data_IF_586281460159
#
_entry.id   IF_586281460159
#
_cell.length_a   1.000
_cell.length_b   1.000
_cell.length_c   1.000
_cell.angle_alpha   90.00
_cell.angle_beta   90.00
_cell.angle_gamma   90.00
#
_symmetry.space_group_name_H-M   'P 1'
#
loop_
_entity.id
_entity.type
_entity.pdbx_description
1 polymer ?
#
# COMPACT_ATOMS: atom_id res chain seq x y z
N UNK A 1 23.68 52.55 5.91
CA UNK A 1 23.75 51.51 7.32
C UNK A 1 22.14 51.47 6.28
N UNK A 2 21.88 50.15 5.42
CA UNK A 2 21.07 49.57 4.43
C UNK A 2 19.86 48.66 5.65
N UNK A 3 19.27 49.05 5.83
CA UNK A 3 17.82 48.20 6.79
C UNK A 3 17.64 46.90 5.65
N UNK A 4 18.42 45.76 5.91
CA UNK A 4 17.98 44.45 5.95
C UNK A 4 16.85 44.13 5.99
N UNK A 5 15.82 44.20 4.93
CA UNK A 5 14.20 44.15 5.34
C UNK A 5 13.97 42.29 5.15
N UNK A 6 14.32 41.92 6.95
CA UNK A 6 14.11 40.22 6.41
C UNK A 6 12.62 39.76 6.00
N UNK A 7 12.84 38.88 5.14
CA UNK A 7 11.29 38.21 4.03
C UNK A 7 10.86 37.86 5.08
N UNK A 8 9.11 38.32 5.05
CA UNK A 8 8.59 37.71 5.69
C UNK A 8 7.97 36.47 5.95
N UNK A 9 7.81 35.72 7.33
CA UNK A 9 7.60 34.64 7.21
C UNK A 9 6.42 34.10 5.96
N UNK A 10 6.43 33.30 5.03
CA UNK A 10 5.37 32.87 4.44
C UNK A 10 4.23 32.23 4.82
N UNK A 11 2.75 32.83 4.68
CA UNK A 11 1.94 32.80 5.48
C UNK A 11 1.61 30.93 5.21
N UNK A 12 1.05 30.20 6.66
CA UNK A 12 0.52 28.91 7.07
C UNK A 12 0.18 28.83 5.82
N UNK A 13 0.50 27.38 4.88
CA UNK A 13 -0.17 26.14 4.19
C UNK A 13 -1.91 26.11 4.60
N UNK A 14 -2.62 26.49 4.09
CA UNK A 14 -3.98 25.45 4.21
C UNK A 14 -3.72 24.22 4.36
N UNK A 15 -3.86 23.23 5.77
CA UNK A 15 -3.88 22.21 5.36
C UNK A 15 -5.81 21.37 4.87
N UNK A 16 -5.30 20.89 3.81
CA UNK A 16 -6.31 20.19 2.59
C UNK A 16 -5.99 18.88 3.32
N UNK A 17 -6.77 18.31 4.35
CA UNK A 17 -6.66 16.87 4.32
C UNK A 17 -7.39 16.15 3.64
N UNK A 18 -7.14 15.36 2.69
CA UNK A 18 -7.46 14.70 1.21
C UNK A 18 -7.67 13.43 2.26
N UNK A 19 -8.65 13.17 2.48
CA UNK A 19 -8.97 11.24 2.97
C UNK A 19 -9.04 10.71 1.48
N UNK A 20 -7.88 10.30 1.15
CA UNK A 20 -7.58 8.93 0.17
C UNK A 20 -8.68 8.18 0.33
N UNK A 21 -9.82 7.62 -0.18
CA UNK A 21 -10.90 6.44 0.16
C UNK A 21 -9.70 5.13 -0.40
N UNK A 22 -9.90 3.95 0.74
CA UNK A 22 -8.61 3.10 0.50
C UNK A 22 -10.67 1.76 -0.32
N UNK A 23 -10.39 2.48 -1.66
CA UNK A 23 -11.39 1.92 -2.50
C UNK A 23 -10.97 0.01 -2.55
N UNK A 24 -11.63 -0.62 -1.66
CA UNK A 24 -11.04 -2.10 -1.76
C UNK A 24 -11.22 -2.93 -3.30
N UNK A 25 -12.45 -2.39 -4.21
CA UNK A 25 -12.80 -2.56 -5.54
C UNK A 25 -11.53 -2.34 -6.18
N UNK A 26 -11.26 -0.62 -6.53
CA UNK A 26 -9.88 -0.34 -6.78
C UNK A 26 -8.35 -1.45 -6.77
N UNK A 27 -8.63 -1.82 -5.59
CA UNK A 27 -7.41 -2.50 -5.07
C UNK A 27 -7.45 -4.32 -5.53
N UNK A 28 -8.52 -4.63 -6.20
CA UNK A 28 -8.98 -5.90 -6.25
C UNK A 28 -8.98 -5.74 -7.76
N UNK A 29 -9.57 -4.87 -8.57
CA UNK A 29 -9.43 -4.70 -9.44
C UNK A 29 -7.94 -4.39 -10.12
N UNK A 30 -6.88 -3.47 -9.75
CA UNK A 30 -5.82 -3.45 -9.83
C UNK A 30 -5.10 -4.91 -9.63
N UNK A 31 -5.29 -5.96 -8.75
CA UNK A 31 -4.78 -7.40 -8.70
C UNK A 31 -4.82 -7.86 -10.08
N UNK A 32 -6.66 -8.13 -10.38
CA UNK A 32 -7.29 -9.24 -11.32
C UNK A 32 -6.70 -8.56 -12.61
N UNK A 33 -6.11 -7.23 -12.60
CA UNK A 33 -5.45 -6.77 -13.99
C UNK A 33 -3.95 -7.04 -13.68
N UNK A 34 -2.93 -7.06 -12.62
CA UNK A 34 -1.43 -7.76 -12.65
C UNK A 34 -1.77 -8.81 -13.12
N UNK A 35 -2.78 -9.97 -12.50
CA UNK A 35 -2.90 -11.35 -12.69
C UNK A 35 -3.03 -11.44 -14.10
N UNK A 36 -4.11 -10.91 -15.00
CA UNK A 36 -4.32 -11.43 -16.21
C UNK A 36 -3.41 -10.62 -16.93
N UNK A 37 -2.62 -9.51 -16.60
CA UNK A 37 -1.06 -9.20 -17.58
C UNK A 37 -0.12 -10.14 -17.42
N UNK A 38 -0.23 -10.50 -16.05
CA UNK A 38 1.03 -11.61 -15.92
C UNK A 38 0.81 -13.35 -16.67
N UNK A 39 -0.44 -13.73 -17.11
CA UNK A 39 -0.89 -14.69 -17.46
C UNK A 39 -0.53 -14.14 -19.19
N UNK A 40 -1.43 -13.02 -19.60
CA UNK A 40 -0.75 -12.71 -21.07
C UNK A 40 0.45 -12.72 -21.24
N UNK A 41 1.36 -12.16 -20.51
CA UNK A 41 3.04 -12.02 -20.52
C UNK A 41 3.44 -13.48 -20.93
N UNK A 42 3.01 -14.67 -19.71
CA UNK A 42 3.18 -15.94 -20.39
C UNK A 42 3.01 -16.56 -21.47
N UNK A 43 1.56 -15.86 -22.02
CA UNK A 43 0.93 -16.85 -23.06
C UNK A 43 1.40 -16.33 -24.32
N UNK A 44 1.59 -15.20 -24.05
CA UNK A 44 2.59 -13.80 -25.61
C UNK A 44 4.16 -15.01 -25.32
N UNK A 45 4.71 -15.31 -24.50
CA UNK A 45 6.19 -15.88 -24.33
C UNK A 45 6.50 -17.08 -25.11
N UNK A 46 5.08 -18.06 -25.09
CA UNK A 46 5.34 -19.52 -25.27
C UNK A 46 4.84 -19.39 -26.70
N UNK A 47 3.63 -18.78 -26.84
CA UNK A 47 3.13 -18.19 -28.16
C UNK A 47 4.45 -17.67 -29.37
N UNK A 48 5.18 -16.93 -29.00
CA UNK A 48 6.05 -16.12 -29.59
C UNK A 48 7.79 -17.47 -29.65
N UNK A 49 7.70 -17.89 -28.54
CA UNK A 49 8.82 -19.73 -28.37
C UNK A 49 8.31 -20.33 -29.90
N UNK A 50 6.58 -20.67 -29.60
CA UNK A 50 6.07 -21.50 -30.28
C UNK A 50 6.42 -21.44 -31.90
N UNK A 51 6.20 -19.75 -32.18
CA UNK A 51 6.41 -19.21 -33.77
C UNK A 51 7.78 -19.34 -34.09
N UNK A 52 8.58 -18.86 -33.01
CA UNK A 52 10.25 -18.81 -33.30
C UNK A 52 10.45 -20.15 -33.92
N UNK A 53 10.27 -21.03 -33.38
CA UNK A 53 10.57 -22.69 -33.39
C UNK A 53 9.92 -22.99 -34.39
N UNK A 54 8.61 -22.56 -34.97
CA UNK A 54 8.38 -23.26 -36.11
C UNK A 54 9.12 -22.39 -37.27
N UNK A 55 9.31 -21.15 -37.37
CA UNK A 55 10.32 -20.75 -38.32
C UNK A 55 11.44 -21.06 -38.84
N UNK A 56 11.50 -21.49 -37.28
CA UNK A 56 13.22 -22.52 -37.70
C UNK A 56 13.19 -23.38 -38.80
N UNK A 57 12.27 -24.29 -38.90
CA UNK A 57 11.97 -25.42 -39.68
C UNK A 57 11.41 -24.94 -40.84
N UNK A 58 10.69 -23.38 -41.22
CA UNK A 58 9.98 -22.79 -42.46
C UNK A 58 10.41 -21.66 -42.61
N UNK A 59 11.24 -21.30 -43.78
CA UNK A 59 12.26 -19.59 -44.34
C UNK A 59 10.98 -19.20 -44.49
N UNK A 60 10.05 -19.19 -44.92
CA UNK A 60 8.72 -18.43 -44.94
C UNK A 60 8.18 -17.83 -43.98
N UNK A 61 8.18 -18.01 -42.88
CA UNK A 61 7.45 -17.74 -41.52
C UNK A 61 8.13 -16.93 -40.81
N UNK A 62 9.41 -16.96 -40.82
CA UNK A 62 10.69 -15.95 -40.04
C UNK A 62 10.42 -14.61 -40.24
N UNK A 63 10.07 -14.22 -41.43
CA UNK A 63 9.68 -12.85 -41.42
C UNK A 63 8.27 -12.44 -40.97
N UNK A 64 7.03 -12.75 -40.96
CA UNK A 64 6.15 -12.81 -40.25
C UNK A 64 6.27 -12.94 -39.01
N UNK A 65 7.11 -13.79 -38.39
CA UNK A 65 7.42 -13.69 -36.58
C UNK A 65 8.04 -12.57 -36.42
N UNK A 66 9.31 -12.06 -37.16
CA UNK A 66 10.14 -10.89 -36.89
C UNK A 66 8.66 -9.62 -37.15
N UNK A 67 8.23 -9.52 -37.75
CA UNK A 67 7.21 -8.59 -37.92
C UNK A 67 6.02 -8.39 -36.67
N UNK A 68 5.58 -9.77 -36.22
CA UNK A 68 4.54 -9.88 -35.52
C UNK A 68 5.72 -9.74 -33.79
N UNK A 69 6.90 -10.23 -33.15
CA UNK A 69 7.45 -9.82 -32.35
C UNK A 69 7.56 -8.02 -32.45
N UNK A 70 7.71 -7.20 -33.51
CA UNK A 70 8.24 -5.41 -33.69
C UNK A 70 6.59 -4.97 -33.61
N UNK A 71 5.65 -6.37 -33.68
CA UNK A 71 4.11 -5.01 -33.30
C UNK A 71 4.37 -5.24 -32.08
N UNK A 72 4.13 -6.28 -31.42
CA UNK A 72 4.25 -6.56 -30.04
C UNK A 72 5.51 -5.90 -29.11
N UNK A 73 6.59 -5.28 -29.07
CA UNK A 73 7.66 -4.49 -28.71
C UNK A 73 7.11 -3.11 -29.22
N UNK A 74 7.21 -2.62 -30.20
CA UNK A 74 6.18 -1.34 -30.61
C UNK A 74 5.08 -1.05 -29.73
N UNK A 75 3.80 -1.95 -29.54
CA UNK A 75 2.98 -1.72 -28.37
C UNK A 75 3.34 -1.74 -27.23
N UNK A 76 4.22 -2.31 -26.82
CA UNK A 76 4.74 -2.24 -25.43
C UNK A 76 5.11 -0.94 -25.02
N UNK A 77 6.06 -0.71 -25.83
CA UNK A 77 6.73 0.20 -25.31
C UNK A 77 6.20 2.01 -25.29
N UNK A 78 4.48 1.61 -26.91
CA UNK A 78 3.85 2.95 -26.91
C UNK A 78 3.04 2.87 -25.60
N UNK A 79 2.98 1.83 -24.80
CA UNK A 79 2.02 1.60 -23.38
C UNK A 79 3.00 2.12 -22.17
N UNK A 80 4.02 1.83 -22.68
CA UNK A 80 5.21 2.22 -21.60
C UNK A 80 5.53 4.26 -21.37
N UNK A 81 4.97 4.79 -23.25
CA UNK A 81 4.87 5.80 -23.26
C UNK A 81 3.71 6.80 -22.86
N UNK A 82 2.80 6.10 -23.05
CA UNK A 82 1.57 7.06 -22.34
C UNK A 82 1.48 6.72 -21.07
N UNK A 83 1.87 6.26 -19.84
CA UNK A 83 1.58 6.00 -18.87
C UNK A 83 3.29 6.55 -17.72
N UNK A 84 3.67 7.17 -18.36
CA UNK A 84 4.67 7.28 -17.65
C UNK A 84 5.60 8.73 -18.08
N UNK A 85 5.25 10.05 -17.17
CA UNK A 85 6.43 10.93 -17.17
C UNK A 85 8.09 10.58 -17.08
N UNK A 86 8.68 11.61 -16.94
CA UNK A 86 9.82 11.36 -17.22
C UNK A 86 10.99 10.98 -16.50
N UNK A 87 12.36 10.61 -16.72
CA UNK A 87 13.95 10.29 -15.79
C UNK A 87 14.12 8.95 -16.10
N UNK A 88 15.28 8.90 -15.09
CA UNK A 88 15.94 7.55 -15.35
C UNK A 88 15.15 6.32 -14.96
N UNK A 89 14.25 6.50 -14.62
CA UNK A 89 13.60 5.21 -14.27
C UNK A 89 12.69 4.97 -15.61
N UNK A 90 12.49 5.95 -16.59
CA UNK A 90 11.54 5.49 -18.12
C UNK A 90 12.53 4.53 -18.20
N UNK A 91 14.16 4.82 -18.61
CA UNK A 91 15.52 4.43 -19.40
C UNK A 91 15.19 2.88 -19.11
N UNK A 92 15.44 2.56 -17.93
CA UNK A 92 15.63 1.54 -16.99
C UNK A 92 14.76 0.52 -17.54
N UNK A 93 13.02 0.92 -17.63
CA UNK A 93 12.10 0.44 -17.92
C UNK A 93 11.63 0.05 -19.42
N UNK A 94 12.19 0.68 -20.36
CA UNK A 94 12.41 0.38 -21.63
C UNK A 94 13.27 -0.34 -21.81
N UNK A 95 14.29 -0.29 -21.66
CA UNK A 95 15.86 -1.36 -21.50
C UNK A 95 14.83 -2.73 -21.30
N UNK A 96 14.70 -2.75 -20.09
CA UNK A 96 14.05 -4.02 -19.57
C UNK A 96 12.57 -4.66 -20.42
N UNK A 97 11.84 -3.79 -20.89
CA UNK A 97 10.67 -3.89 -21.92
C UNK A 97 11.22 -4.74 -23.17
N UNK A 98 12.41 -3.69 -23.98
CA UNK A 98 12.75 -3.96 -25.32
C UNK A 98 13.58 -4.81 -25.25
N UNK A 99 14.47 -5.65 -24.36
CA UNK A 99 15.38 -6.53 -23.94
C UNK A 99 14.99 -7.61 -24.46
N UNK A 100 13.87 -8.70 -24.33
CA UNK A 100 13.65 -9.55 -24.85
C UNK A 100 13.36 -9.83 -26.06
N UNK A 101 12.54 -8.41 -27.16
CA UNK A 101 12.43 -8.55 -28.27
C UNK A 101 13.50 -8.52 -29.14
N UNK A 102 14.15 -7.52 -28.76
CA UNK A 102 15.34 -7.42 -28.86
C UNK A 102 16.10 -8.52 -29.34
N UNK A 103 16.83 -9.05 -28.32
CA UNK A 103 17.05 -10.64 -28.44
C UNK A 103 16.73 -11.46 -28.67
N UNK A 104 15.42 -11.85 -28.89
CA UNK A 104 15.07 -12.66 -29.50
C UNK A 104 15.12 -12.26 -31.57
N UNK A 105 14.44 -10.95 -31.85
CA UNK A 105 14.91 -11.07 -33.26
C UNK A 105 16.73 -11.15 -33.26
N UNK A 106 17.01 -11.04 -32.31
CA UNK A 106 19.05 -10.91 -32.43
C UNK A 106 19.43 -12.29 -33.13
N UNK A 107 18.49 -13.53 -32.20
CA UNK A 107 18.46 -14.62 -31.96
C UNK A 107 18.22 -15.16 -33.85
N UNK A 108 17.22 -14.69 -34.11
CA UNK A 108 16.23 -15.09 -35.18
C UNK A 108 17.52 -14.71 -36.37
N UNK A 109 17.49 -13.69 -36.59
CA UNK A 109 18.82 -13.21 -37.73
C UNK A 109 20.10 -13.88 -37.82
N UNK A 110 20.35 -14.52 -36.32
CA UNK A 110 21.89 -15.13 -36.21
C UNK A 110 21.78 -16.81 -36.84
N UNK A 111 22.24 -16.51 -38.73
CA UNK A 111 22.24 -17.87 -39.20
C UNK A 111 23.08 -19.11 -38.42
N UNK A 112 22.80 -19.98 -38.14
CA UNK A 112 23.86 -21.50 -37.68
C UNK A 112 22.94 -22.71 -37.60
N UNK A 113 23.93 -23.63 -36.89
CA UNK A 113 23.49 -24.87 -36.37
C UNK A 113 22.09 -25.06 -35.84
N UNK A 114 20.76 -25.91 -36.17
CA UNK A 114 20.02 -25.36 -36.04
C UNK A 114 19.75 -26.01 -34.50
N UNK A 115 20.31 -26.92 -34.25
CA UNK A 115 20.52 -27.39 -33.08
C UNK A 115 21.17 -26.42 -31.80
N UNK A 116 22.02 -25.37 -32.26
CA UNK A 116 22.41 -24.51 -31.35
C UNK A 116 21.55 -23.17 -31.37
N UNK A 117 21.00 -22.62 -32.93
CA UNK A 117 19.86 -22.00 -32.58
C UNK A 117 18.24 -22.46 -31.54
N UNK A 118 18.72 -23.83 -31.22
CA UNK A 118 17.25 -24.11 -30.80
C UNK A 118 17.45 -24.17 -29.64
N UNK A 119 19.55 -24.21 -28.88
CA UNK A 119 19.35 -23.89 -27.45
C UNK A 119 19.51 -22.64 -26.96
N UNK A 120 19.72 -21.70 -27.90
CA UNK A 120 19.38 -20.12 -27.49
C UNK A 120 18.11 -20.06 -27.58
N UNK A 121 17.14 -20.60 -28.46
CA UNK A 121 15.70 -20.07 -28.01
C UNK A 121 15.26 -20.90 -26.87
N UNK A 122 15.93 -21.70 -26.30
CA UNK A 122 15.58 -22.37 -24.99
C UNK A 122 15.98 -21.71 -23.63
N UNK A 123 17.35 -21.50 -23.52
CA UNK A 123 18.12 -20.84 -22.72
C UNK A 123 16.87 -19.36 -23.01
N UNK A 124 16.34 -18.87 -24.33
CA UNK A 124 15.91 -17.11 -23.97
C UNK A 124 14.77 -17.47 -23.04
N UNK A 125 13.61 -18.75 -23.68
CA UNK A 125 12.79 -18.39 -23.15
C UNK A 125 12.75 -19.18 -21.44
N UNK A 126 13.79 -19.60 -21.28
CA UNK A 126 13.76 -19.79 -19.57
C UNK A 126 14.09 -18.79 -18.93
N UNK A 127 15.02 -18.11 -19.37
CA UNK A 127 15.49 -16.95 -18.97
C UNK A 127 14.17 -16.15 -19.17
N UNK A 128 13.69 -15.35 -20.00
CA UNK A 128 12.83 -14.50 -19.57
C UNK A 128 11.86 -15.04 -18.90
N UNK A 129 11.29 -16.32 -18.59
CA UNK A 129 10.24 -16.98 -17.94
C UNK A 129 10.40 -16.60 -16.15
N UNK A 130 11.54 -17.22 -16.20
CA UNK A 130 12.47 -16.92 -14.64
C UNK A 130 12.36 -15.64 -14.31
N UNK A 131 13.02 -14.69 -15.43
CA UNK A 131 13.19 -13.18 -14.49
C UNK A 131 12.27 -12.35 -14.85
N UNK A 132 11.19 -12.59 -16.07
CA UNK A 132 10.13 -11.89 -15.70
C UNK A 132 10.77 -10.52 -15.98
N UNK A 133 11.08 -10.15 -16.79
CA UNK A 133 11.86 -8.54 -16.84
C UNK A 133 10.78 -7.55 -17.23
N UNK A 134 9.62 -7.85 -17.97
CA UNK A 134 8.50 -6.87 -18.00
C UNK A 134 7.70 -6.31 -15.62
N UNK A 135 7.88 -7.35 -15.30
CA UNK A 135 7.42 -7.77 -13.73
C UNK A 135 8.57 -6.57 -13.23
N UNK A 136 9.58 -6.79 -13.41
CA UNK A 136 10.20 -6.10 -12.39
C UNK A 136 10.29 -4.23 -13.28
N UNK A 137 10.49 -4.20 -14.53
CA UNK A 137 10.21 -2.49 -15.26
C UNK A 137 9.02 -2.46 -14.11
N UNK A 138 7.87 -2.77 -13.73
CA UNK A 138 6.80 -2.55 -13.60
C UNK A 138 7.05 -2.20 -12.27
N UNK A 139 7.40 -2.85 -11.49
CA UNK A 139 7.68 -2.56 -9.80
C UNK A 139 8.55 -1.91 -9.78
N UNK A 140 9.23 -1.20 -10.64
CA UNK A 140 10.38 -0.15 -10.81
C UNK A 140 9.44 1.08 -10.95
N UNK A 141 8.49 1.21 -11.65
CA UNK A 141 7.42 2.12 -12.58
C UNK A 141 6.32 2.67 -11.51
N UNK A 142 5.92 1.50 -10.48
CA UNK A 142 4.77 1.53 -9.59
C UNK A 142 4.95 0.50 -8.68
N UNK A 143 5.16 0.99 -7.36
CA UNK A 143 5.12 0.25 -6.30
C UNK A 143 3.85 -1.31 -5.91
N UNK A 144 4.19 -2.40 -6.06
CA UNK A 144 3.07 -3.14 -6.00
C UNK A 144 2.14 -2.87 -5.06
N UNK A 145 0.82 -3.08 -5.30
CA UNK A 145 -0.12 -2.27 -4.56
C UNK A 145 0.14 -3.24 -2.57
N UNK A 146 -0.12 -2.58 -1.52
CA UNK A 146 0.31 -2.99 -0.69
C UNK A 146 -0.50 -4.38 -0.25
N UNK A 147 0.32 -5.71 0.31
CA UNK A 147 -0.51 -7.38 0.57
C UNK A 147 -2.12 -6.85 1.18
N UNK A 148 -2.76 -6.89 1.13
CA UNK A 148 -4.10 -7.02 1.49
C UNK A 148 -3.45 -8.00 2.34
N UNK A 149 -3.07 -7.48 4.12
CA UNK A 149 -3.04 -8.69 5.36
C UNK A 149 -4.40 -9.23 5.00
N UNK A 150 -4.11 -10.87 4.92
CA UNK A 150 -5.85 -11.50 5.24
C UNK A 150 -6.05 -11.07 6.71
N UNK A 151 -7.11 -10.19 6.41
CA UNK A 151 -7.69 -9.96 7.76
C UNK A 151 -8.19 -11.54 8.56
N UNK A 152 -6.86 -11.84 9.19
CA UNK A 152 -7.09 -12.72 9.83
C UNK A 152 -8.04 -12.91 10.23
N UNK A 153 -9.06 -14.25 10.66
CA UNK A 153 -9.75 -13.93 11.52
C UNK A 153 -8.92 -13.96 12.95
N UNK A 154 -9.27 -13.10 13.17
CA UNK A 154 -8.56 -12.78 15.03
C UNK A 154 -8.53 -13.80 15.68
N UNK A 155 -7.98 -14.73 15.63
CA UNK A 155 -7.94 -15.72 16.77
C UNK A 155 -8.03 -14.78 17.84
N UNK A 156 -9.46 -15.35 18.74
CA UNK A 156 -8.99 -14.40 20.03
C UNK A 156 -7.97 -15.24 20.51
N UNK A 157 -6.91 -14.58 20.48
CA UNK A 157 -5.56 -15.11 21.49
C UNK A 157 -5.91 -14.88 22.87
N UNK A 158 -5.48 -15.56 23.87
CA UNK A 158 -6.22 -15.52 25.00
C UNK A 158 -5.81 -13.80 25.70
N UNK A 159 -6.66 -13.63 26.33
CA UNK A 159 -6.71 -12.12 26.75
C UNK A 159 -5.80 -11.01 27.23
N UNK A 160 -4.63 -12.08 27.69
CA UNK A 160 -3.95 -11.91 28.84
C UNK A 160 -2.29 -11.59 28.75
N UNK A 161 -1.72 -11.20 27.29
CA UNK A 161 -1.01 -10.29 26.97
C UNK A 161 -0.28 -9.07 27.71
N UNK A 162 -1.46 -7.95 26.92
CA UNK A 162 -1.30 -6.84 28.08
C UNK A 162 -1.66 -6.31 29.24
N UNK A 163 -1.33 -5.90 29.81
CA UNK A 163 -1.15 -5.72 31.25
C UNK A 163 -2.74 -4.78 31.63
N UNK A 164 -3.36 -3.98 30.39
CA UNK A 164 -4.27 -2.61 30.41
C UNK A 164 -5.31 -3.72 29.91
N UNK A 165 -4.93 -4.69 28.89
CA UNK A 165 -6.24 -5.41 28.52
C UNK A 165 -6.82 -6.93 29.49
N UNK A 166 -6.00 -7.44 30.31
CA UNK A 166 -6.42 -8.15 31.72
C UNK A 166 -6.66 -7.24 32.77
N UNK A 167 -6.25 -5.99 32.71
CA UNK A 167 -7.06 -5.16 33.81
C UNK A 167 -8.38 -4.77 34.02
N UNK A 168 -8.86 -4.32 32.20
CA UNK A 168 -9.89 -3.98 31.76
C UNK A 168 -10.97 -5.17 31.97
N UNK A 169 -10.58 -6.25 31.93
CA UNK A 169 -10.88 -7.80 31.77
C UNK A 169 -11.88 -7.36 33.36
N UNK A 170 -11.05 -7.54 34.31
CA UNK A 170 -10.97 -7.68 35.54
C UNK A 170 -11.72 -6.27 36.26
N UNK A 171 -11.65 -5.93 35.83
CA UNK A 171 -12.51 -4.23 36.40
C UNK A 171 -13.11 -3.44 35.62
N UNK A 172 -13.21 -3.52 34.51
CA UNK A 172 -14.53 -2.76 33.87
C UNK A 172 -15.31 -3.77 33.02
N UNK A 173 -15.02 -4.87 32.37
CA UNK A 173 -15.80 -5.36 32.24
C UNK A 173 -16.34 -6.47 32.72
N UNK A 174 -16.68 -6.75 34.13
CA UNK A 174 -17.39 -7.53 34.88
C UNK A 174 -18.59 -7.07 34.54
N UNK A 175 -19.45 -7.94 35.06
CA UNK A 175 -20.85 -8.06 35.32
C UNK A 175 -21.04 -6.41 36.34
N UNK A 176 -21.85 -5.42 35.62
CA UNK A 176 -22.11 -4.36 36.64
C UNK A 176 -21.10 -3.43 36.75
N UNK A 177 -20.19 -3.88 35.57
CA UNK A 177 -18.80 -2.79 35.48
C UNK A 177 -19.31 -1.72 34.78
N UNK A 178 -17.70 -1.00 34.55
CA UNK A 178 -18.60 0.16 33.60
C UNK A 178 -18.95 -0.40 31.95
N UNK A 179 -18.63 -1.43 31.93
CA UNK A 179 -18.64 -1.68 30.35
C UNK A 179 -17.77 -3.90 30.05
N UNK A 180 -19.53 -3.87 30.75
CA UNK A 180 -19.76 -5.74 31.06
C UNK A 180 -19.84 -5.85 29.43
N UNK A 181 -19.01 -6.83 29.21
CA UNK A 181 -19.04 -7.58 28.18
C UNK A 181 -18.57 -6.79 26.80
N UNK A 182 -17.25 -6.24 26.98
CA UNK A 182 -16.59 -5.63 26.55
C UNK A 182 -15.06 -6.29 26.37
N UNK A 183 -14.17 -6.58 25.39
CA UNK A 183 -12.70 -6.45 25.68
C UNK A 183 -11.95 -5.17 24.64
N UNK A 184 -10.65 -5.21 25.52
CA UNK A 184 -9.24 -4.13 24.53
C UNK A 184 -9.05 -5.04 23.85
N UNK A 185 -8.94 -3.99 22.72
CA UNK A 185 -7.72 -4.67 21.51
C UNK A 185 -7.02 -3.86 20.93
N UNK A 186 -5.90 -3.71 20.41
CA UNK A 186 -5.37 -2.46 19.39
C UNK A 186 -4.52 -1.16 20.23
N UNK A 187 -3.95 -1.95 21.52
CA UNK A 187 -3.57 -1.06 22.54
C UNK A 187 -2.27 -0.27 22.13
N UNK A 188 -2.45 1.11 22.15
CA UNK A 188 -1.41 1.81 21.93
C UNK A 188 -1.07 3.40 22.57
N UNK A 189 -0.02 3.33 23.40
CA UNK A 189 0.06 4.64 24.03
C UNK A 189 0.79 5.51 23.15
N UNK A 190 -0.28 6.65 23.43
CA UNK A 190 -0.01 8.29 22.50
C UNK A 190 0.84 8.79 23.20
N UNK A 191 2.16 8.92 24.15
CA UNK A 191 2.49 10.00 24.95
C UNK A 191 2.31 8.99 26.13
N UNK A 192 2.63 10.25 27.45
CA UNK A 192 3.35 9.79 28.63
C UNK A 192 1.92 9.61 29.49
N UNK A 193 1.17 9.88 29.00
CA UNK A 193 -0.32 9.25 29.99
C UNK A 193 -1.53 9.68 28.89
N UNK A 194 -1.54 8.93 27.55
CA UNK A 194 -2.56 8.84 26.56
C UNK A 194 -2.79 7.40 26.32
N UNK A 195 -3.80 6.62 26.53
CA UNK A 195 -4.18 5.38 26.41
C UNK A 195 -5.43 5.53 25.00
N UNK A 196 -4.57 4.85 23.75
CA UNK A 196 -5.86 4.81 22.88
C UNK A 196 -5.85 3.27 22.95
N UNK A 197 -7.26 2.27 22.50
CA UNK A 197 -7.35 1.33 22.34
C UNK A 197 -8.82 1.24 21.46
N UNK A 198 -9.17 -0.27 20.87
CA UNK A 198 -10.21 -0.37 20.57
C UNK A 198 -10.90 -1.50 21.24
N UNK A 199 -12.66 -0.48 21.90
CA UNK A 199 -13.08 -1.41 22.84
C UNK A 199 -13.88 -2.51 21.37
N UNK A 200 -14.30 -3.80 21.72
CA UNK A 200 -15.19 -5.11 20.75
C UNK A 200 -16.44 -5.63 21.84
N UNK A 201 -17.03 -6.09 21.37
CA UNK A 201 -18.11 -6.33 22.46
C UNK A 201 -17.82 -8.22 22.55
N UNK A 202 -18.05 -8.76 23.72
CA UNK A 202 -17.68 -10.33 23.80
C UNK A 202 -18.44 -10.74 22.79
N UNK A 203 -19.75 -10.90 22.77
CA UNK A 203 -20.66 -11.24 22.08
C UNK A 203 -20.24 -11.15 20.20
N UNK A 204 -20.01 -12.09 19.20
CA UNK A 204 -19.80 -11.75 17.84
C UNK A 204 -21.09 -11.45 17.26
N UNK A 205 -21.33 -10.56 16.51
CA UNK A 205 -22.25 -10.06 16.52
C UNK A 205 -23.47 -9.02 16.84
N UNK A 206 -23.18 -8.73 17.92
CA UNK A 206 -23.75 -8.20 18.83
C UNK A 206 -22.69 -6.15 18.50
N UNK A 207 -23.68 -5.66 19.26
CA UNK A 207 -23.01 -4.19 19.41
C UNK A 207 -22.62 -4.14 20.77
N UNK A 208 -21.42 -3.31 20.72
CA UNK A 208 -20.35 -2.53 21.84
C UNK A 208 -21.63 -1.93 22.85
N UNK A 209 -21.64 -2.71 24.22
CA UNK A 209 -22.85 -1.55 25.25
C UNK A 209 -22.28 -0.50 25.18
N UNK A 210 -23.06 0.57 25.81
CA UNK A 210 -23.06 1.76 26.29
C UNK A 210 -21.56 1.40 27.42
N UNK A 211 -20.72 2.06 27.24
CA UNK A 211 -19.69 2.74 28.28
C UNK A 211 -19.97 3.43 29.29
N UNK A 212 -20.31 3.22 30.13
CA UNK A 212 -20.25 4.09 31.79
C UNK A 212 -19.46 4.92 31.98
N UNK A 213 -18.98 5.90 30.84
CA UNK A 213 -18.11 7.08 31.45
C UNK A 213 -17.98 7.79 32.96
N UNK A 214 -18.76 8.01 33.28
CA UNK A 214 -18.86 9.04 35.02
C UNK A 214 -18.34 7.27 35.78
N UNK A 215 -18.82 6.04 35.75
CA UNK A 215 -18.47 4.92 36.28
C UNK A 215 -16.92 4.64 36.05
N UNK A 216 -16.58 4.61 34.84
CA UNK A 216 -14.85 4.89 34.22
C UNK A 216 -14.34 5.81 34.72
N UNK A 217 -14.23 6.75 34.62
CA UNK A 217 -13.77 8.00 35.28
C UNK A 217 -13.51 8.02 36.73
N UNK A 218 -14.38 7.57 37.26
CA UNK A 218 -14.39 7.08 39.04
C UNK A 218 -13.50 6.07 39.08
N UNK A 219 -13.41 5.14 38.55
CA UNK A 219 -12.17 3.95 38.34
C UNK A 219 -11.06 4.17 38.11
N UNK A 220 -10.79 4.84 36.92
CA UNK A 220 -9.69 5.37 36.74
C UNK A 220 -9.06 6.58 37.28
N UNK A 221 -9.81 7.18 37.78
CA UNK A 221 -9.23 8.21 38.22
C UNK A 221 -8.96 9.34 37.01
N UNK A 222 -9.23 9.86 35.90
CA UNK A 222 -9.64 10.13 35.18
C UNK A 222 -10.78 11.10 34.95
N UNK A 223 -11.06 12.49 34.07
CA UNK A 223 -11.69 13.24 33.90
C UNK A 223 -12.65 13.20 32.72
N UNK A 224 -13.84 13.07 33.17
CA UNK A 224 -14.78 12.83 32.21
C UNK A 224 -14.73 12.91 30.71
N UNK A 225 -14.05 14.41 30.95
CA UNK A 225 -13.91 15.03 29.43
C UNK A 225 -12.62 14.33 28.76
N UNK A 226 -11.86 13.39 29.22
CA UNK A 226 -10.73 13.15 28.93
C UNK A 226 -11.30 11.61 28.57
N UNK A 227 -12.15 10.94 28.63
CA UNK A 227 -12.81 9.66 28.19
C UNK A 227 -13.44 10.02 27.26
N UNK A 228 -13.14 9.65 25.94
CA UNK A 228 -13.88 9.70 24.64
C UNK A 228 -13.80 8.21 24.02
N UNK A 229 -15.18 7.91 23.97
CA UNK A 229 -15.82 6.50 23.22
C UNK A 229 -16.50 7.18 22.45
N UNK A 230 -15.54 6.75 21.00
CA UNK A 230 -15.96 6.74 19.51
C UNK A 230 -16.28 5.86 18.59
N UNK A 231 -17.23 6.42 17.32
CA UNK A 231 -17.34 5.00 16.46
C UNK A 231 -16.16 5.17 15.47
N UNK A 232 -15.69 4.16 15.29
CA UNK A 232 -14.70 3.91 14.20
C UNK A 232 -14.95 4.08 12.70
N UNK A 233 -14.55 4.96 11.90
CA UNK A 233 -15.41 4.55 10.44
C UNK A 233 -15.33 3.44 9.43
N UNK A 234 -16.11 3.22 9.21
CA UNK A 234 -16.65 1.46 8.11
C UNK A 234 -16.25 0.08 9.14
N UNK A 235 -16.35 0.51 10.49
CA UNK A 235 -16.45 -0.64 11.63
C UNK A 235 -18.19 -0.69 11.79
N UNK A 236 -18.63 -1.82 11.87
CA UNK A 236 -20.33 -1.64 12.81
C UNK A 236 -19.96 -1.56 14.53
N UNK A 237 -21.01 -1.54 14.65
CA UNK A 237 -21.34 -1.20 15.75
C UNK A 237 -20.46 -2.12 17.09
N UNK A 238 -20.19 -3.27 16.58
CA UNK A 238 -19.32 -4.07 17.27
C UNK A 238 -18.42 -3.90 17.49
N UNK A 239 -17.73 -2.44 17.12
CA UNK A 239 -16.38 -2.21 17.40
C UNK A 239 -16.24 -0.46 17.89
N UNK A 240 -15.51 0.07 18.86
CA UNK A 240 -16.01 1.48 19.32
C UNK A 240 -14.21 1.77 20.03
N UNK A 241 -13.83 2.77 19.39
CA UNK A 241 -12.66 3.83 19.87
C UNK A 241 -12.96 4.10 21.23
N UNK A 242 -11.36 3.51 22.10
CA UNK A 242 -11.53 4.48 23.42
C UNK A 242 -10.03 4.92 23.30
N UNK A 243 -10.41 6.22 23.94
CA UNK A 243 -9.02 7.12 24.16
C UNK A 243 -9.45 7.96 25.49
N UNK A 244 -8.31 7.65 26.34
CA UNK A 244 -8.07 7.94 28.06
C UNK A 244 -7.30 8.74 27.94
N UNK A 245 -7.20 9.65 28.42
CA UNK A 245 -6.33 10.81 28.65
C UNK A 245 -6.68 12.05 28.19
N UNK A 246 -5.54 12.82 28.37
CA UNK A 246 -5.93 14.31 28.00
C UNK A 246 -5.38 14.23 26.83
N UNK A 247 -6.19 14.41 25.69
CA UNK A 247 -5.53 14.33 24.27
C UNK A 247 -4.43 15.42 23.98
N UNK A 248 -3.02 14.56 23.43
CA UNK A 248 -1.81 15.57 23.54
C UNK A 248 -2.26 16.38 22.27
N UNK A 249 -2.62 17.69 22.29
CA UNK A 249 -2.95 18.94 21.60
C UNK A 249 -2.06 18.43 20.39
N UNK A 250 -2.88 17.99 19.42
CA UNK A 250 -2.24 17.08 18.50
C UNK A 250 -0.93 17.83 17.39
N UNK A 251 0.00 17.32 17.85
CA UNK A 251 1.11 18.57 17.71
C UNK A 251 1.09 18.33 16.05
N UNK A 252 0.73 19.78 15.29
CA UNK A 252 0.98 19.27 13.78
C UNK A 252 1.87 18.82 13.11
N UNK A 253 1.56 18.02 12.63
CA UNK A 253 2.31 17.14 11.95
C UNK A 253 3.94 17.97 11.03
N UNK A 254 2.93 18.87 10.49
CA UNK A 254 3.94 19.85 9.95
C UNK A 254 5.35 20.56 10.34
N UNK A 255 4.44 20.48 12.42
CA UNK A 255 5.51 21.05 12.91
C UNK A 255 6.39 20.34 13.55
N UNK A 256 6.08 19.07 13.62
CA UNK A 256 6.84 17.74 14.49
C UNK A 256 7.31 17.90 12.92
N UNK A 257 7.88 17.77 11.88
CA UNK A 257 8.27 17.75 10.56
C UNK A 257 9.25 18.67 10.25
N UNK A 258 9.11 20.11 10.52
CA UNK A 258 9.84 21.01 10.20
C UNK A 258 10.33 20.88 10.96
N UNK A 259 10.36 21.03 12.54
CA UNK A 259 11.23 21.11 13.90
C UNK A 259 11.97 20.18 13.90
N UNK A 260 11.59 18.93 13.90
CA UNK A 260 12.58 17.63 13.91
C UNK A 260 13.19 16.63 12.87
N UNK A 261 12.74 16.47 11.77
CA UNK A 261 12.75 15.79 10.36
C UNK A 261 13.94 16.48 9.53
N UNK A 262 12.85 18.03 9.17
CA UNK A 262 13.35 18.87 8.69
C UNK A 262 15.39 18.86 8.61
N UNK A 263 15.31 19.38 9.53
CA UNK A 263 17.53 19.84 9.89
C UNK A 263 17.65 18.72 9.99
N UNK A 264 17.55 17.61 10.38
CA UNK A 264 18.36 16.60 10.18
C UNK A 264 18.70 16.07 8.85
N UNK A 265 17.25 15.73 8.00
CA UNK A 265 17.13 15.01 6.94
C UNK A 265 17.06 15.67 5.59
N UNK A 266 17.05 17.30 5.38
CA UNK A 266 17.03 18.02 4.09
C UNK A 266 17.17 19.05 4.76
N UNK A 267 18.63 19.81 5.27
CA UNK A 267 18.91 21.18 5.34
C UNK A 267 18.40 22.13 4.01
N UNK A 268 18.15 23.19 4.47
CA UNK A 268 17.38 24.07 3.44
C UNK A 268 16.17 23.75 2.28
N UNK A 269 15.14 22.58 2.78
CA UNK A 269 13.92 22.46 1.89
C UNK A 269 13.25 23.41 2.78
N UNK A 270 12.42 24.01 1.87
CA UNK A 270 11.14 24.50 2.16
C UNK A 270 10.03 23.61 1.85
N UNK A 271 9.19 23.05 3.22
CA UNK A 271 7.67 22.10 3.03
C UNK A 271 6.82 22.79 2.39
N UNK A 272 6.32 22.99 1.15
CA UNK A 272 5.06 23.26 0.32
C UNK A 272 4.21 22.90 0.52
N UNK A 273 4.21 21.66 1.46
CA UNK A 273 2.67 20.45 2.14
C UNK A 273 3.28 19.70 2.51
N UNK A 274 2.13 18.93 3.36
CA UNK A 274 2.28 17.92 3.97
C UNK A 274 1.18 17.03 3.38
N UNK A 275 1.02 16.09 3.27
CA UNK A 275 0.26 15.31 3.36
C UNK A 275 0.07 13.80 4.40
N UNK A 276 -0.83 13.95 5.28
CA UNK A 276 -0.96 13.12 6.25
C UNK A 276 -1.58 11.73 5.57
N UNK A 277 -1.67 11.11 5.12
CA UNK A 277 -2.48 9.95 4.94
C UNK A 277 -2.24 8.90 6.41
N UNK A 278 -3.75 8.99 6.43
CA UNK A 278 -4.20 7.53 8.10
C UNK A 278 -4.47 6.63 6.62
N UNK A 279 -3.91 5.77 7.66
CA UNK A 279 -4.23 4.69 6.61
C UNK A 279 -5.30 3.79 7.86
N UNK A 280 -7.00 3.76 7.12
CA UNK A 280 -7.61 2.68 7.80
C UNK A 280 -9.20 3.79 7.99
N UNK A 281 -9.25 5.16 8.05
CA UNK A 281 -10.30 5.86 7.34
C UNK A 281 -11.64 5.03 6.52
N UNK A 282 -12.48 4.15 6.59
CA UNK A 282 -13.54 4.29 5.98
C UNK A 282 -14.63 4.83 6.16
N UNK A 283 -14.69 6.40 5.27
CA UNK A 283 -15.49 6.93 5.49
C UNK A 283 -17.07 6.87 4.36
N UNK A 284 -17.90 6.43 4.89
CA UNK A 284 -19.23 6.10 4.54
C UNK A 284 -19.69 7.49 4.12
N UNK A 285 -19.85 7.82 3.40
CA UNK A 285 -21.04 9.39 2.92
C UNK A 285 -22.32 8.70 1.91
N UNK A 286 -22.81 9.00 2.90
CA UNK A 286 -24.29 9.23 2.09
C UNK A 286 -25.19 10.28 2.05
N UNK A 287 -24.86 11.32 2.08
CA UNK A 287 -26.76 12.34 1.77
C UNK A 287 -26.38 12.85 3.30
#
# INVERSE_FOLDING_TARGET
MTLERRPSAPPPLPRVDVTVPQWEIVTRAHRRLDTIRSAVGRVTTLAGAAAAAIGMFTDSLTGVSLLADAALLAGGLWTLRVWKTDGHQRAAATALYAGPGVSLAGLLLLSGPYWLEALGLGVWVTGTWVLRPARYARHMVAPPPPRLRPSLPIEQGPVDEHPVAAWWARKVAVDGGPAAGTFLDDIEWIGESVIRAVIRAAMPGTAVPDVNIRALSALTDVPEEQIAVKPIPGRGSGVRSLTIGAAAETRDPAAVWAQRIAPAAMPGAVLTGVRVGQPGGQGGQDS
#
